data_IF_139603736155
#
_entry.id   IF_139603736155
#
_cell.length_a   1.000
_cell.length_b   1.000
_cell.length_c   1.000
_cell.angle_alpha   90.00
_cell.angle_beta   90.00
_cell.angle_gamma   90.00
#
_symmetry.space_group_name_H-M   'P 1'
#
loop_
_entity.id
_entity.type
_entity.pdbx_description
1 polymer ?
#
# COMPACT_ATOMS: atom_id res chain seq x y z
N UNK A 1 56.09 70.30 11.22
CA UNK A 1 55.33 69.59 10.06
C UNK A 1 53.82 69.55 10.21
N UNK A 2 52.88 69.67 9.83
CA UNK A 2 51.23 69.81 9.45
C UNK A 2 51.01 68.59 9.39
N UNK A 3 50.28 67.55 10.52
CA UNK A 3 49.57 66.85 10.01
C UNK A 3 48.62 66.61 9.51
N UNK A 4 48.76 66.00 8.34
CA UNK A 4 47.86 66.11 6.85
C UNK A 4 46.71 65.26 7.14
N UNK A 5 45.42 65.50 7.77
CA UNK A 5 43.92 65.17 7.77
C UNK A 5 44.01 64.60 6.53
N UNK A 6 43.85 62.92 6.95
CA UNK A 6 43.01 62.50 5.65
C UNK A 6 41.64 62.56 5.77
N UNK A 7 41.23 63.63 4.58
CA UNK A 7 39.70 63.36 4.51
C UNK A 7 39.00 62.78 3.94
N UNK A 8 37.69 62.76 4.06
CA UNK A 8 37.46 61.47 3.65
C UNK A 8 35.83 62.33 2.86
N UNK A 9 35.36 62.07 1.50
CA UNK A 9 34.62 62.72 0.88
C UNK A 9 33.41 61.58 0.56
N UNK A 10 32.39 61.74 1.35
CA UNK A 10 30.86 60.70 0.45
C UNK A 10 30.23 61.75 -0.93
N UNK A 11 30.72 60.79 -1.71
CA UNK A 11 29.77 60.70 -3.01
C UNK A 11 28.80 60.20 -3.38
N UNK A 12 27.99 59.11 -2.73
CA UNK A 12 26.94 58.72 -3.21
C UNK A 12 27.30 57.54 -4.30
N UNK A 13 26.14 57.76 -4.85
CA UNK A 13 26.40 56.39 -6.23
C UNK A 13 27.13 56.87 -7.15
N UNK A 14 27.93 56.02 -7.98
CA UNK A 14 29.38 56.77 -8.79
C UNK A 14 28.73 57.09 -10.20
N UNK A 15 27.16 56.82 -10.37
CA UNK A 15 26.36 56.92 -11.44
C UNK A 15 24.96 57.65 -11.18
N UNK A 16 23.82 57.98 -11.76
CA UNK A 16 23.28 58.40 -10.99
C UNK A 16 22.00 57.32 -11.20
N UNK A 17 21.99 57.02 -9.64
CA UNK A 17 20.87 55.83 -9.27
C UNK A 17 21.78 54.37 -9.23
N UNK A 18 23.11 54.15 -9.70
CA UNK A 18 23.59 53.29 -9.68
C UNK A 18 24.75 52.99 -8.75
N UNK A 19 24.91 52.47 -8.06
CA UNK A 19 25.71 51.79 -7.06
C UNK A 19 27.06 51.24 -7.66
N UNK A 20 28.27 50.92 -7.45
CA UNK A 20 29.21 50.63 -7.68
C UNK A 20 29.01 48.96 -7.58
N UNK A 21 28.72 48.36 -9.13
CA UNK A 21 29.07 46.69 -8.57
C UNK A 21 30.21 46.07 -8.48
N UNK A 22 29.95 45.30 -6.95
CA UNK A 22 31.64 44.60 -6.68
C UNK A 22 30.74 43.43 -7.35
N UNK A 23 32.08 42.42 -8.18
CA UNK A 23 31.86 41.16 -8.56
C UNK A 23 32.88 40.09 -7.56
N UNK A 24 32.24 38.96 -7.48
CA UNK A 24 32.98 37.82 -6.98
C UNK A 24 32.15 36.82 -7.63
N UNK A 25 33.31 35.76 -7.99
CA UNK A 25 32.66 34.75 -8.97
C UNK A 25 33.09 33.41 -7.98
N UNK A 26 32.07 32.24 -8.28
CA UNK A 26 32.34 31.64 -7.76
C UNK A 26 33.76 30.42 -7.97
N UNK A 27 34.00 30.15 -8.63
CA UNK A 27 34.86 29.79 -9.30
C UNK A 27 36.29 30.17 -8.92
N UNK A 28 36.31 31.11 -8.22
CA UNK A 28 37.58 31.85 -8.08
C UNK A 28 38.17 33.31 -8.85
N UNK A 29 39.30 33.61 -8.32
CA UNK A 29 39.45 34.89 -9.54
C UNK A 29 39.68 34.51 -11.12
N UNK A 30 39.89 35.92 -11.24
CA UNK A 30 40.00 36.21 -12.97
C UNK A 30 41.39 36.14 -12.86
N UNK A 31 41.94 35.08 -13.76
CA UNK A 31 43.10 35.76 -14.82
C UNK A 31 43.85 36.40 -15.36
N UNK A 32 42.72 37.21 -16.19
CA UNK A 32 42.48 38.48 -17.08
C UNK A 32 41.28 39.09 -17.02
N UNK A 33 41.29 40.10 -16.40
CA UNK A 33 40.01 41.13 -16.54
C UNK A 33 39.56 41.76 -18.19
N UNK A 34 41.00 41.86 -18.77
CA UNK A 34 40.55 42.97 -19.82
C UNK A 34 39.42 42.91 -20.79
N UNK A 35 39.30 41.08 -20.94
CA UNK A 35 38.54 40.72 -22.38
C UNK A 35 36.92 40.48 -21.60
N UNK A 36 36.54 41.34 -20.54
CA UNK A 36 35.36 40.44 -20.09
C UNK A 36 34.02 41.92 -20.03
N UNK A 37 33.19 42.03 -21.01
CA UNK A 37 31.91 42.18 -20.80
C UNK A 37 31.34 42.22 -19.88
N UNK A 38 30.73 43.05 -18.65
CA UNK A 38 29.89 42.81 -17.95
C UNK A 38 28.55 44.08 -18.60
N UNK A 39 27.28 43.39 -18.45
CA UNK A 39 26.18 43.57 -18.58
C UNK A 39 25.09 43.57 -17.51
N UNK A 40 24.57 44.90 -16.80
CA UNK A 40 24.07 45.32 -15.82
C UNK A 40 22.45 45.33 -16.52
N UNK A 41 21.48 44.81 -15.98
CA UNK A 41 20.13 44.92 -16.41
C UNK A 41 19.89 45.92 -14.61
N UNK A 42 18.80 46.78 -15.37
CA UNK A 42 17.87 46.97 -13.72
C UNK A 42 16.60 46.89 -14.20
N UNK A 43 15.52 46.70 -12.82
CA UNK A 43 13.81 46.24 -12.99
C UNK A 43 13.48 47.81 -13.64
N UNK A 44 12.27 48.14 -14.71
CA UNK A 44 11.66 49.46 -14.75
C UNK A 44 10.35 49.51 -13.85
N UNK A 45 10.21 48.73 -13.20
CA UNK A 45 8.97 48.64 -11.77
C UNK A 45 9.29 49.64 -11.06
N UNK A 46 8.67 50.61 -11.32
CA UNK A 46 8.86 51.70 -9.83
C UNK A 46 7.84 51.50 -9.41
N UNK A 47 6.47 50.95 -9.42
CA UNK A 47 5.27 50.77 -8.52
C UNK A 47 5.94 50.18 -7.35
N UNK A 48 6.74 49.50 -7.04
CA UNK A 48 6.74 48.29 -5.82
C UNK A 48 8.41 48.33 -5.69
N UNK A 49 8.29 48.74 -4.37
CA UNK A 49 10.05 49.04 -3.86
C UNK A 49 10.85 48.24 -3.76
N UNK A 50 10.06 46.65 -3.76
CA UNK A 50 10.81 45.52 -3.64
C UNK A 50 11.43 45.44 -5.09
N UNK A 51 10.85 45.69 -6.00
CA UNK A 51 11.44 45.26 -7.40
C UNK A 51 11.96 46.41 -8.37
N UNK A 52 11.97 47.66 -7.78
CA UNK A 52 12.89 48.69 -8.18
C UNK A 52 14.08 48.91 -7.93
N UNK A 53 14.82 47.71 -6.75
CA UNK A 53 16.28 47.60 -6.50
C UNK A 53 16.73 46.48 -7.42
N UNK A 54 15.93 45.79 -8.11
CA UNK A 54 15.88 44.45 -8.57
C UNK A 54 17.13 44.71 -9.42
N UNK A 55 18.71 43.88 -9.89
CA UNK A 55 19.23 44.21 -10.55
C UNK A 55 20.02 42.78 -10.95
N UNK A 56 19.73 42.65 -12.42
CA UNK A 56 20.97 41.49 -12.71
C UNK A 56 22.28 41.55 -13.35
N UNK A 57 23.50 40.97 -13.29
CA UNK A 57 24.49 41.00 -13.73
C UNK A 57 24.87 40.09 -14.49
N UNK A 58 25.13 39.84 -15.83
CA UNK A 58 25.09 38.80 -16.66
C UNK A 58 27.01 39.60 -17.26
N UNK A 59 27.69 38.35 -17.49
CA UNK A 59 28.85 38.49 -18.28
C UNK A 59 29.08 37.08 -19.06
N UNK A 60 29.78 37.40 -20.27
CA UNK A 60 29.55 35.78 -21.09
C UNK A 60 31.54 35.94 -21.14
N UNK A 61 31.60 34.81 -21.05
CA UNK A 61 33.22 34.37 -21.36
C UNK A 61 33.47 32.93 -22.67
N UNK A 62 34.35 33.04 -23.51
CA UNK A 62 34.42 32.00 -24.51
C UNK A 62 33.89 30.52 -24.16
N UNK A 63 34.11 30.47 -23.10
CA UNK A 63 33.69 29.20 -22.46
C UNK A 63 32.19 28.73 -21.15
N UNK A 64 31.98 30.05 -20.81
CA UNK A 64 31.00 29.77 -19.66
C UNK A 64 29.99 31.07 -19.40
N UNK A 65 28.99 31.14 -19.36
CA UNK A 65 28.03 32.02 -18.76
C UNK A 65 28.06 32.58 -17.53
N UNK A 66 27.72 33.88 -17.09
CA UNK A 66 28.03 33.85 -15.71
C UNK A 66 26.57 34.89 -15.56
N UNK A 67 25.53 34.29 -14.67
CA UNK A 67 24.55 35.57 -13.97
C UNK A 67 24.84 35.85 -12.74
N UNK A 68 24.85 36.95 -12.17
CA UNK A 68 24.44 37.21 -10.80
C UNK A 68 23.09 38.32 -10.84
N UNK A 69 22.26 37.78 -9.74
CA UNK A 69 20.85 38.54 -9.18
C UNK A 69 21.18 38.97 -7.84
N UNK A 70 20.53 39.64 -7.78
CA UNK A 70 20.57 40.49 -5.53
C UNK A 70 19.36 40.28 -5.63
N UNK A 71 18.39 39.56 -6.17
CA UNK A 71 17.19 38.55 -5.59
C UNK A 71 16.95 37.56 -5.53
N UNK A 72 16.06 37.37 -5.37
CA UNK A 72 15.70 35.53 -4.85
C UNK A 72 16.74 34.52 -4.40
N UNK A 73 16.30 33.33 -4.62
CA UNK A 73 16.71 32.27 -3.94
C UNK A 73 18.46 32.68 -3.81
N UNK A 74 19.41 32.80 -4.89
CA UNK A 74 20.51 32.72 -5.14
C UNK A 74 21.07 33.98 -4.74
N UNK A 75 20.48 35.44 -4.06
CA UNK A 75 20.76 36.42 -3.97
C UNK A 75 21.57 36.67 -2.47
N UNK A 76 22.93 37.26 -2.50
CA UNK A 76 23.72 37.04 -1.23
C UNK A 76 22.74 38.81 -0.29
N UNK A 77 22.35 37.80 0.85
CA UNK A 77 21.65 38.32 1.47
C UNK A 77 22.38 39.36 2.79
N UNK A 78 23.55 39.56 2.23
CA UNK A 78 24.67 40.45 3.27
C UNK A 78 23.75 41.68 2.60
N UNK A 79 23.78 41.94 1.54
CA UNK A 79 23.54 43.27 0.39
C UNK A 79 22.07 43.92 1.43
N UNK A 80 21.51 43.27 1.76
CA UNK A 80 20.20 43.26 2.95
C UNK A 80 20.20 43.50 4.38
N UNK A 81 21.50 43.31 4.56
CA UNK A 81 22.32 43.63 6.15
C UNK A 81 22.77 44.20 6.58
N UNK A 82 24.24 44.72 5.17
CA UNK A 82 25.13 45.32 5.12
C UNK A 82 25.19 46.45 3.97
N UNK A 83 26.07 47.86 4.39
CA UNK A 83 25.86 48.55 3.15
C UNK A 83 27.29 48.86 2.76
N UNK A 84 27.69 48.21 1.83
CA UNK A 84 29.19 48.24 0.82
C UNK A 84 29.67 49.35 0.40
N UNK A 85 30.80 50.00 0.77
CA UNK A 85 31.52 51.19 0.02
C UNK A 85 32.83 51.14 -0.40
N UNK A 86 32.65 51.73 -1.10
CA UNK A 86 34.48 51.53 -2.19
C UNK A 86 34.75 52.94 -2.12
N UNK A 87 36.03 53.04 -1.08
CA UNK A 87 37.16 54.00 -1.23
C UNK A 87 38.27 54.33 -2.24
N UNK A 88 37.88 55.27 -3.01
CA UNK A 88 39.38 55.78 -3.96
C UNK A 88 40.19 56.84 -3.53
N UNK A 89 41.47 56.35 -3.26
CA UNK A 89 42.04 57.11 -2.34
C UNK A 89 43.42 58.14 -3.12
N UNK A 90 43.18 58.99 -3.19
CA UNK A 90 44.35 59.57 -4.40
C UNK A 90 45.37 60.06 -2.89
N UNK A 91 46.84 59.31 -3.40
CA UNK A 91 47.89 59.12 -2.68
C UNK A 91 48.64 60.56 -2.99
N UNK A 92 48.77 61.70 -4.18
CA UNK A 92 49.30 63.06 -4.02
C UNK A 92 48.65 63.80 -3.19
N UNK A 93 47.06 63.93 -3.16
CA UNK A 93 46.08 65.03 -2.40
C UNK A 93 45.80 64.00 -0.59
N UNK A 94 46.15 62.96 -0.53
CA UNK A 94 45.33 62.33 0.56
C UNK A 94 44.07 62.84 1.03
N UNK A 95 43.21 62.93 -0.24
CA UNK A 95 42.06 62.72 -0.16
C UNK A 95 41.39 61.27 -0.30
N UNK A 96 40.48 61.07 -0.07
CA UNK A 96 39.30 59.45 -0.16
C UNK A 96 38.08 60.07 -0.56
N UNK A 97 37.61 59.37 -1.45
CA UNK A 97 36.43 59.36 -2.12
C UNK A 97 35.67 58.04 -1.99
N UNK A 98 34.48 58.05 -1.34
CA UNK A 98 33.53 57.49 -0.97
C UNK A 98 32.12 56.98 -1.36
N UNK A 99 32.35 55.76 -2.54
CA UNK A 99 30.98 55.89 -3.19
C UNK A 99 30.37 54.06 -2.50
N UNK A 100 29.17 54.32 -2.99
CA UNK A 100 28.19 53.34 -2.62
C UNK A 100 28.35 52.10 -3.27
N UNK A 101 28.65 50.70 -2.86
CA UNK A 101 28.62 49.32 -3.40
C UNK A 101 27.59 48.42 -3.07
N UNK A 102 27.37 47.54 -4.32
CA UNK A 102 26.91 46.92 -3.85
C UNK A 102 27.22 45.19 -4.47
N UNK A 103 27.26 43.96 -4.01
CA UNK A 103 28.16 42.91 -4.12
C UNK A 103 27.40 42.22 -4.97
N UNK A 104 27.67 41.20 -5.91
CA UNK A 104 27.28 40.17 -7.01
C UNK A 104 27.89 38.70 -6.81
N UNK A 105 27.64 37.97 -6.56
CA UNK A 105 27.87 36.75 -6.48
C UNK A 105 27.63 35.66 -8.09
N UNK A 106 28.71 35.55 -8.80
CA UNK A 106 28.43 35.38 -10.34
C UNK A 106 28.59 33.91 -10.08
N UNK A 107 27.84 33.16 -10.67
CA UNK A 107 27.51 31.68 -10.67
C UNK A 107 27.37 31.52 -12.73
N UNK A 108 28.26 30.29 -12.27
CA UNK A 108 28.23 29.66 -13.78
C UNK A 108 26.71 28.97 -14.32
N UNK A 109 26.16 29.85 -15.77
CA UNK A 109 25.32 28.81 -16.20
C UNK A 109 25.89 27.83 -16.77
N UNK A 110 25.41 26.80 -16.43
CA UNK A 110 25.05 25.33 -17.17
C UNK A 110 23.94 24.99 -18.16
N UNK A 111 24.40 25.45 -18.78
CA UNK A 111 23.26 24.79 -20.00
C UNK A 111 22.18 23.49 -19.80
N UNK A 112 22.75 22.92 -18.91
CA UNK A 112 21.90 21.23 -18.49
C UNK A 112 21.22 21.63 -17.66
N UNK A 113 21.24 22.69 -16.53
CA UNK A 113 20.71 23.24 -15.50
C UNK A 113 19.07 24.30 -16.08
N UNK A 114 19.34 23.76 -17.13
CA UNK A 114 17.79 24.40 -17.58
C UNK A 114 16.46 23.86 -17.66
N UNK A 115 17.06 22.64 -16.87
CA UNK A 115 15.29 22.42 -16.26
C UNK A 115 14.59 23.28 -15.54
N UNK A 116 14.48 24.60 -16.02
CA UNK A 116 13.25 25.10 -15.16
C UNK A 116 12.48 24.53 -14.83
N UNK A 117 12.20 24.00 -13.31
CA UNK A 117 11.33 23.08 -12.90
C UNK A 117 9.75 23.74 -13.63
N UNK A 118 9.38 22.87 -14.87
CA UNK A 118 8.45 23.62 -15.44
C UNK A 118 7.00 23.77 -14.58
N UNK A 119 6.93 24.70 -13.90
CA UNK A 119 5.89 24.68 -13.15
C UNK A 119 4.23 24.94 -14.21
N UNK A 120 4.57 24.86 -15.47
CA UNK A 120 3.25 24.36 -15.77
C UNK A 120 2.71 23.27 -15.87
N UNK A 121 3.62 22.27 -15.68
CA UNK A 121 2.90 20.68 -15.05
C UNK A 121 2.27 21.01 -13.56
N UNK A 122 2.72 21.72 -12.73
CA UNK A 122 2.64 22.24 -11.23
C UNK A 122 0.98 22.92 -11.89
N UNK A 123 0.81 23.84 -12.25
CA UNK A 123 -0.53 24.66 -12.34
C UNK A 123 -1.41 24.15 -13.42
N UNK A 124 -0.97 23.21 -13.91
CA UNK A 124 -2.08 22.02 -14.53
C UNK A 124 -2.54 21.25 -14.13
N UNK A 125 -2.11 21.03 -12.99
CA UNK A 125 -2.33 19.91 -12.31
C UNK A 125 -3.70 20.24 -11.14
N UNK A 126 -4.42 19.34 -11.18
CA UNK A 126 -5.52 19.73 -10.58
C UNK A 126 -5.75 19.56 -8.81
N UNK A 127 -6.61 20.91 -8.55
CA UNK A 127 -6.45 20.83 -6.92
C UNK A 127 -6.32 19.58 -6.24
N UNK A 128 -7.04 18.48 -6.15
CA UNK A 128 -6.79 17.00 -5.87
C UNK A 128 -5.28 16.87 -5.86
N UNK A 129 -4.80 16.95 -7.20
CA UNK A 129 -3.69 16.64 -8.08
C UNK A 129 -2.66 16.81 -6.69
N UNK A 130 -2.50 17.99 -6.58
CA UNK A 130 -1.42 19.31 -5.76
C UNK A 130 -1.96 19.09 -3.99
N UNK A 131 -3.05 18.39 -3.91
CA UNK A 131 -3.27 17.93 -2.26
C UNK A 131 -2.57 16.16 -2.12
N UNK A 132 -2.43 15.33 -3.14
CA UNK A 132 -2.22 14.08 -3.14
C UNK A 132 -0.27 14.30 -3.20
N UNK A 133 0.09 15.25 -4.07
CA UNK A 133 1.34 15.48 -4.00
C UNK A 133 1.88 16.54 -2.68
N UNK A 134 1.20 17.31 -1.96
CA UNK A 134 1.63 17.69 -0.72
C UNK A 134 1.48 16.42 0.48
N UNK A 135 0.81 15.03 -0.01
CA UNK A 135 0.47 14.32 1.21
C UNK A 135 1.58 13.00 1.07
N UNK A 136 2.49 13.25 -0.44
CA UNK A 136 3.29 12.35 -1.06
C UNK A 136 4.43 13.07 -0.39
N UNK A 137 4.69 14.15 -0.28
CA UNK A 137 5.91 14.80 0.14
C UNK A 137 5.99 15.31 1.62
N UNK A 138 4.66 15.53 2.29
CA UNK A 138 4.78 16.07 3.78
C UNK A 138 3.74 15.05 4.38
N UNK A 139 3.19 14.26 3.87
CA UNK A 139 1.89 13.56 4.74
C UNK A 139 2.61 12.90 5.94
N UNK A 140 1.66 12.03 6.56
CA UNK A 140 1.94 11.45 7.54
C UNK A 140 2.09 9.94 7.03
N UNK A 141 2.90 8.92 7.34
CA UNK A 141 2.87 7.34 7.22
C UNK A 141 1.47 7.17 6.81
N UNK A 142 0.71 7.80 8.07
CA UNK A 142 -0.98 7.02 7.77
C UNK A 142 -1.66 7.92 6.40
N UNK A 143 -1.44 8.96 5.86
CA UNK A 143 -2.22 9.88 4.92
C UNK A 143 -1.37 9.32 3.58
N UNK A 144 -0.23 8.99 3.49
CA UNK A 144 0.76 8.41 2.37
C UNK A 144 0.39 6.75 1.89
N UNK A 145 -0.38 5.82 3.52
CA UNK A 145 -0.76 4.64 2.66
C UNK A 145 -2.25 4.76 2.25
N UNK A 146 -2.69 5.72 2.56
CA UNK A 146 -4.28 6.05 2.38
C UNK A 146 -3.94 6.27 1.16
N UNK A 147 -3.04 7.13 0.81
CA UNK A 147 -2.85 7.85 -0.93
C UNK A 147 -3.05 6.43 -1.98
N UNK A 148 -1.61 6.23 -1.11
CA UNK A 148 -1.34 4.77 -2.29
C UNK A 148 -2.32 3.69 -2.55
N UNK A 149 -2.80 3.44 -1.47
CA UNK A 149 -4.27 1.82 -1.54
C UNK A 149 -5.49 2.92 -2.45
N UNK A 150 -5.67 4.53 -2.43
CA UNK A 150 -6.73 4.89 -3.64
C UNK A 150 -5.93 4.67 -4.50
N UNK A 151 -4.76 5.40 -5.15
CA UNK A 151 -3.85 5.11 -6.78
C UNK A 151 -3.93 3.63 -7.19
N UNK A 152 -3.99 2.75 -6.23
CA UNK A 152 -3.99 1.30 -6.67
C UNK A 152 -5.13 0.93 -7.23
N UNK A 153 -6.22 1.48 -5.91
CA UNK A 153 -7.71 1.04 -6.74
C UNK A 153 -8.09 1.55 -7.93
N UNK A 154 -7.43 3.03 -8.28
CA UNK A 154 -7.69 3.41 -9.38
C UNK A 154 -7.31 2.86 -10.53
N UNK A 155 -6.08 2.59 -10.99
CA UNK A 155 -5.26 1.93 -11.58
C UNK A 155 -5.38 0.32 -12.42
N UNK A 156 -6.36 -0.27 -11.01
CA UNK A 156 -6.97 -1.56 -10.80
C UNK A 156 -8.75 -1.83 -11.38
N UNK A 157 -8.84 -0.28 -11.68
CA UNK A 157 -10.31 0.25 -11.76
C UNK A 157 -9.90 0.26 -13.55
N UNK A 158 -8.94 1.18 -13.99
CA UNK A 158 -8.63 1.75 -15.53
C UNK A 158 -8.56 0.34 -16.21
N UNK A 159 -7.51 -0.78 -15.51
CA UNK A 159 -6.99 -2.11 -15.93
C UNK A 159 -8.21 -2.98 -16.44
N UNK A 160 -9.25 -3.43 -15.03
CA UNK A 160 -10.54 -3.82 -15.25
C UNK A 160 -11.43 -3.53 -16.13
N UNK A 161 -11.71 -1.90 -16.61
CA UNK A 161 -12.59 -1.33 -17.54
C UNK A 161 -11.95 -1.66 -19.04
N UNK A 162 -10.62 -1.68 -18.98
CA UNK A 162 -10.04 -1.52 -20.37
C UNK A 162 -10.06 -3.26 -20.70
N UNK A 163 -9.90 -4.54 -19.48
CA UNK A 163 -10.39 -5.52 -19.86
C UNK A 163 -11.66 -6.13 -20.25
N UNK A 164 -12.19 -5.38 -19.27
CA UNK A 164 -13.93 -5.47 -19.69
C UNK A 164 -14.87 -4.78 -21.10
N UNK A 165 -13.83 -3.60 -21.76
CA UNK A 165 -14.24 -3.41 -22.86
C UNK A 165 -13.76 -4.57 -23.98
N UNK A 166 -12.44 -4.80 -23.91
CA UNK A 166 -11.74 -5.77 -24.86
C UNK A 166 -12.66 -7.09 -24.42
N UNK A 167 -13.10 -7.81 -23.57
CA UNK A 167 -14.06 -8.45 -23.46
C UNK A 167 -15.27 -8.72 -24.23
N UNK A 168 -15.88 -6.85 -23.63
CA UNK A 168 -17.14 -6.54 -24.53
C UNK A 168 -16.98 -6.71 -25.97
N UNK A 169 -16.33 -6.30 -26.63
CA UNK A 169 -15.49 -6.24 -28.23
C UNK A 169 -15.86 -7.99 -28.63
N UNK A 170 -14.85 -9.01 -27.62
CA UNK A 170 -15.20 -10.17 -28.07
C UNK A 170 -16.40 -11.08 -27.89
N UNK A 171 -17.42 -10.37 -26.83
CA UNK A 171 -18.25 -11.07 -26.96
C UNK A 171 -19.52 -10.35 -28.18
N UNK A 172 -19.44 -9.32 -28.28
CA UNK A 172 -20.10 -8.68 -29.73
C UNK A 172 -20.00 -9.42 -30.87
N UNK A 173 -18.43 -10.62 -30.77
CA UNK A 173 -18.65 -11.37 -31.90
C UNK A 173 -19.18 -12.67 -31.52
N UNK A 174 -19.50 -12.93 -30.53
CA UNK A 174 -19.98 -14.44 -30.34
C UNK A 174 -21.31 -13.63 -29.09
N UNK A 175 -22.75 -13.85 -30.23
CA UNK A 175 -23.75 -13.84 -29.74
C UNK A 175 -23.97 -13.55 -28.08
N UNK A 176 -25.41 -12.30 -28.45
CA UNK A 176 -26.37 -12.59 -27.21
C UNK A 176 -26.44 -10.95 -26.01
N UNK A 177 -27.49 -10.30 -26.81
CA UNK A 177 -28.09 -9.01 -25.58
C UNK A 177 -28.85 -9.48 -25.36
N UNK A 178 -29.07 -11.47 -24.55
CA UNK A 178 -30.32 -11.62 -24.11
C UNK A 178 -29.99 -12.05 -22.54
N UNK A 179 -28.47 -11.86 -22.17
CA UNK A 179 -28.01 -12.41 -20.87
C UNK A 179 -27.86 -11.08 -20.41
N UNK A 180 -27.86 -9.91 -20.82
CA UNK A 180 -27.76 -8.71 -20.17
C UNK A 180 -28.45 -7.99 -19.37
N UNK A 181 -29.64 -8.26 -19.22
CA UNK A 181 -30.56 -8.12 -18.37
C UNK A 181 -30.54 -9.14 -17.35
N UNK A 182 -30.03 -9.77 -16.86
CA UNK A 182 -30.11 -10.54 -15.91
C UNK A 182 -28.95 -10.42 -15.14
N UNK A 183 -27.89 -10.19 -15.64
CA UNK A 183 -26.88 -9.81 -14.70
C UNK A 183 -26.61 -8.45 -13.77
N UNK A 184 -27.50 -7.59 -14.26
CA UNK A 184 -27.86 -6.69 -13.53
C UNK A 184 -28.32 -6.21 -11.89
N UNK A 185 -28.92 -7.67 -11.52
CA UNK A 185 -29.17 -8.20 -10.27
C UNK A 185 -28.27 -8.94 -9.73
N UNK A 186 -27.04 -9.40 -9.98
CA UNK A 186 -26.56 -10.79 -8.93
C UNK A 186 -24.75 -9.83 -9.20
N UNK A 187 -24.97 -8.05 -9.40
CA UNK A 187 -23.36 -7.41 -9.03
C UNK A 187 -23.34 -7.72 -7.65
N UNK A 188 -23.88 -7.60 -6.65
CA UNK A 188 -23.83 -7.55 -5.50
C UNK A 188 -23.85 -8.92 -4.76
N UNK A 189 -23.96 -9.70 -5.48
CA UNK A 189 -23.21 -11.29 -5.11
C UNK A 189 -22.25 -12.04 -5.15
N UNK A 190 -21.10 -11.56 -6.08
CA UNK A 190 -20.37 -12.01 -6.62
C UNK A 190 -18.77 -11.52 -5.62
N UNK A 191 -18.70 -10.61 -4.77
CA UNK A 191 -17.56 -10.47 -3.75
C UNK A 191 -17.83 -11.47 -2.67
N UNK A 192 -19.16 -11.73 -1.98
CA UNK A 192 -19.57 -12.61 -0.97
C UNK A 192 -19.36 -14.09 -1.56
N UNK A 193 -20.09 -14.45 -2.48
CA UNK A 193 -19.93 -15.73 -3.18
C UNK A 193 -18.32 -16.24 -3.41
N UNK A 194 -17.82 -15.30 -3.83
CA UNK A 194 -16.28 -16.18 -4.74
C UNK A 194 -15.56 -16.77 -2.56
N UNK A 195 -16.00 -16.11 -1.44
CA UNK A 195 -14.98 -16.49 -0.44
C UNK A 195 -16.13 -17.58 0.28
N UNK A 196 -17.40 -17.69 0.29
CA UNK A 196 -17.81 -18.69 0.92
C UNK A 196 -17.80 -20.46 0.22
N UNK A 197 -18.16 -21.15 0.43
CA UNK A 197 -17.59 -22.75 -0.14
C UNK A 197 -18.84 -22.37 -1.08
N UNK A 198 -19.41 -23.49 -2.10
CA UNK A 198 -20.56 -23.78 -3.06
C UNK A 198 -21.77 -23.79 -1.95
N UNK A 199 -23.02 -23.39 -1.78
CA UNK A 199 -23.86 -23.51 -1.29
C UNK A 199 -24.75 -23.65 -1.94
N UNK A 200 -25.79 -25.12 -1.68
CA UNK A 200 -26.60 -25.38 -2.30
C UNK A 200 -27.69 -25.35 -1.37
N UNK A 201 -28.75 -24.04 -1.38
CA UNK A 201 -29.81 -23.99 -0.73
C UNK A 201 -30.91 -24.69 -0.71
N UNK A 202 -31.25 -25.62 -2.03
CA UNK A 202 -32.18 -26.20 -2.38
C UNK A 202 -31.86 -27.60 -1.59
N UNK A 203 -31.08 -28.13 -0.94
CA UNK A 203 -30.94 -29.11 -0.59
C UNK A 203 -31.79 -29.67 0.54
N UNK A 204 -32.17 -30.83 0.32
CA UNK A 204 -32.97 -31.72 1.14
C UNK A 204 -32.60 -32.49 2.31
N UNK A 205 -31.25 -32.66 2.47
CA UNK A 205 -30.35 -32.89 3.55
C UNK A 205 -29.32 -31.97 4.08
N UNK A 206 -28.88 -31.89 5.09
CA UNK A 206 -27.58 -30.76 5.81
C UNK A 206 -26.53 -31.29 4.76
N UNK A 207 -25.88 -32.37 4.52
CA UNK A 207 -24.84 -33.08 3.98
C UNK A 207 -24.71 -32.41 2.37
N UNK A 208 -25.87 -32.33 2.01
CA UNK A 208 -25.79 -31.94 0.42
C UNK A 208 -25.72 -30.19 0.62
N UNK A 209 -26.26 -29.63 1.79
CA UNK A 209 -25.78 -27.54 1.63
C UNK A 209 -24.42 -27.48 0.97
N UNK A 210 -23.56 -28.29 1.71
CA UNK A 210 -22.50 -28.23 1.42
C UNK A 210 -21.50 -29.36 0.70
N UNK A 211 -21.67 -30.09 -0.44
CA UNK A 211 -21.35 -31.57 -0.82
C UNK A 211 -20.17 -31.20 -0.39
N UNK A 212 -19.57 -32.91 0.09
CA UNK A 212 -17.91 -33.30 0.54
C UNK A 212 -17.44 -32.99 -0.81
N UNK A 213 -17.81 -33.51 -2.28
CA UNK A 213 -16.96 -33.32 -3.22
C UNK A 213 -16.50 -31.78 -3.69
N UNK A 214 -16.76 -30.73 -3.16
CA UNK A 214 -16.89 -29.52 -3.54
C UNK A 214 -15.92 -29.21 -2.62
N UNK A 215 -15.77 -29.72 -1.46
CA UNK A 215 -14.87 -29.51 -0.06
C UNK A 215 -13.53 -29.94 -1.16
N UNK A 216 -13.79 -31.31 -0.93
CA UNK A 216 -12.64 -32.22 -1.71
C UNK A 216 -13.02 -32.95 -2.64
N UNK A 217 -12.12 -33.01 -3.63
CA UNK A 217 -11.90 -33.86 -4.90
C UNK A 217 -11.62 -35.31 -4.83
N UNK A 218 -12.19 -36.13 -5.00
CA UNK A 218 -11.65 -37.70 -5.40
C UNK A 218 -10.53 -37.61 -5.62
N UNK A 219 -9.36 -36.85 -6.10
CA UNK A 219 -8.24 -37.53 -6.64
C UNK A 219 -7.35 -36.55 -5.30
N UNK A 220 -7.62 -35.64 -4.76
CA UNK A 220 -7.21 -35.12 -3.62
C UNK A 220 -7.63 -35.57 -2.19
N UNK A 221 -8.57 -36.18 -2.18
CA UNK A 221 -8.95 -37.59 -0.76
C UNK A 221 -8.19 -38.55 -1.17
N UNK A 222 -7.89 -39.20 -2.17
CA UNK A 222 -6.79 -40.37 -2.31
C UNK A 222 -5.70 -40.06 -1.77
N UNK A 223 -5.20 -38.87 -2.51
CA UNK A 223 -3.54 -38.27 -2.12
C UNK A 223 -3.38 -38.24 -0.72
N UNK A 224 -4.57 -38.20 0.06
CA UNK A 224 -4.44 -37.63 1.91
C UNK A 224 -4.04 -39.04 2.46
N UNK A 225 -4.54 -40.44 1.95
CA UNK A 225 -4.44 -41.56 2.39
C UNK A 225 -3.01 -42.07 3.04
N UNK A 226 -2.15 -41.61 2.72
CA UNK A 226 -0.48 -41.79 3.25
C UNK A 226 -0.66 -40.93 4.25
N UNK A 227 -0.90 -39.56 4.02
CA UNK A 227 -0.43 -38.69 5.47
C UNK A 227 -1.28 -38.66 6.50
N UNK A 228 -2.85 -39.30 6.11
CA UNK A 228 -3.83 -39.37 7.13
C UNK A 228 -3.35 -40.74 8.11
N UNK A 229 -2.90 -42.03 7.45
CA UNK A 229 -2.65 -42.77 8.07
C UNK A 229 -1.62 -42.81 9.42
N UNK A 230 -0.77 -41.33 9.94
CA UNK A 230 -0.53 -40.88 10.92
C UNK A 230 -1.73 -40.76 12.27
N UNK A 231 -2.75 -40.76 11.81
CA UNK A 231 -4.06 -40.28 12.58
C UNK A 231 -5.02 -41.61 13.22
N UNK A 232 -4.44 -42.51 11.93
CA UNK A 232 -5.40 -44.11 12.43
C UNK A 232 -4.56 -44.80 13.35
N UNK A 233 -3.50 -44.77 13.50
CA UNK A 233 -2.52 -45.51 14.35
C UNK A 233 -2.23 -44.72 15.24
N UNK A 234 -2.49 -43.50 15.91
CA UNK A 234 -1.87 -42.92 17.02
C UNK A 234 -2.36 -43.26 18.28
N UNK A 235 -1.85 -43.53 18.85
CA UNK A 235 -2.12 -44.17 20.44
C UNK A 235 -2.48 -42.64 20.76
N UNK A 236 -2.99 -43.45 22.82
CA UNK A 236 -3.10 -42.26 23.42
C UNK A 236 -1.93 -41.45 23.93
N UNK A 237 -0.81 -42.32 23.92
CA UNK A 237 0.47 -41.69 24.40
C UNK A 237 1.32 -40.80 23.09
N UNK A 238 0.86 -41.23 21.89
CA UNK A 238 0.83 -40.27 20.97
C UNK A 238 0.34 -38.90 20.33
N UNK A 239 -1.08 -39.01 21.01
CA UNK A 239 -1.88 -38.21 21.15
C UNK A 239 -1.42 -37.14 22.15
N UNK A 240 -0.89 -37.77 23.30
CA UNK A 240 -0.16 -36.87 24.63
C UNK A 240 0.71 -35.96 23.76
N UNK A 241 1.82 -36.46 23.84
CA UNK A 241 3.07 -36.15 22.40
C UNK A 241 2.80 -34.79 21.81
N UNK A 242 1.65 -35.74 21.23
CA UNK A 242 1.37 -34.57 20.04
C UNK A 242 0.63 -33.15 20.46
N UNK A 243 0.18 -33.07 21.45
CA UNK A 243 -0.76 -31.85 22.58
C UNK A 243 0.43 -31.23 22.89
N UNK A 244 1.36 -32.47 23.55
CA UNK A 244 2.55 -30.97 23.93
C UNK A 244 3.48 -30.09 23.12
N UNK A 245 3.82 -30.84 22.27
CA UNK A 245 4.69 -30.47 20.91
C UNK A 245 3.61 -29.14 20.20
N UNK A 246 2.22 -29.73 20.49
CA UNK A 246 1.60 -28.29 19.93
C UNK A 246 1.75 -28.45 17.89
N UNK A 247 1.71 -29.77 17.56
CA UNK A 247 2.17 -30.42 16.37
C UNK A 247 0.60 -29.69 15.25
N UNK A 248 -0.34 -30.29 15.85
CA UNK A 248 -2.26 -29.96 15.56
C UNK A 248 -2.23 -29.13 16.05
N UNK A 249 -3.97 -28.62 15.36
CA UNK A 249 -4.82 -27.78 16.24
C UNK A 249 -5.45 -28.22 17.43
N UNK A 250 -6.19 -27.65 18.21
CA UNK A 250 -6.85 -27.92 19.17
C UNK A 250 -7.89 -29.41 18.74
N UNK A 251 -8.64 -28.26 18.04
CA UNK A 251 -9.98 -29.34 17.30
C UNK A 251 -9.02 -30.48 16.60
N UNK A 252 -8.15 -30.73 15.86
CA UNK A 252 -7.82 -32.26 15.52
C UNK A 252 -6.94 -33.19 16.81
N UNK A 253 -6.70 -32.46 17.91
CA UNK A 253 -6.21 -33.04 18.98
C UNK A 253 -7.60 -33.56 19.80
N UNK A 254 -8.41 -32.49 19.79
CA UNK A 254 -9.97 -33.33 20.69
C UNK A 254 -11.00 -34.32 19.33
N UNK A 255 -10.69 -34.25 18.05
CA UNK A 255 -11.13 -35.03 17.22
C UNK A 255 -10.44 -36.49 17.74
N UNK A 256 -9.17 -36.34 17.49
CA UNK A 256 -8.47 -37.67 17.77
C UNK A 256 -8.83 -38.57 18.93
N UNK A 257 -9.10 -37.97 20.24
CA UNK A 257 -9.37 -38.70 20.94
C UNK A 257 -11.23 -39.20 20.88
N UNK A 258 -11.66 -38.98 19.68
CA UNK A 258 -13.14 -39.44 19.60
C UNK A 258 -13.30 -40.13 18.27
N UNK A 259 -12.05 -41.17 17.84
CA UNK A 259 -11.72 -41.43 16.66
C UNK A 259 -13.12 -42.94 16.48
N UNK A 260 -13.40 -42.90 15.45
CA UNK A 260 -14.41 -43.87 15.13
C UNK A 260 -14.09 -45.60 15.23
N UNK A 261 -15.05 -46.24 15.67
CA UNK A 261 -14.35 -47.70 15.57
C UNK A 261 -14.67 -48.58 14.39
N UNK A 262 -15.09 -48.33 13.58
CA UNK A 262 -15.28 -48.60 12.21
C UNK A 262 -13.66 -48.40 11.28
N UNK A 263 -13.21 -48.39 10.53
CA UNK A 263 -12.17 -49.02 9.93
C UNK A 263 -12.39 -47.90 8.62
N UNK A 264 -13.55 -47.54 7.87
CA UNK A 264 -13.56 -46.68 6.89
C UNK A 264 -14.00 -45.62 7.46
N UNK A 265 -14.80 -45.14 8.64
CA UNK A 265 -15.23 -43.79 9.16
C UNK A 265 -13.99 -43.91 9.55
N UNK A 266 -13.28 -44.33 10.43
CA UNK A 266 -11.95 -43.99 11.06
C UNK A 266 -10.80 -43.12 9.94
N UNK A 267 -11.03 -43.74 8.25
CA UNK A 267 -9.98 -43.43 7.54
C UNK A 267 -10.27 -41.89 7.19
N UNK A 268 -11.88 -41.99 6.71
CA UNK A 268 -12.22 -41.10 6.54
C UNK A 268 -12.11 -39.59 7.29
N UNK A 269 -12.52 -40.23 8.72
CA UNK A 269 -12.19 -39.00 9.44
C UNK A 269 -10.75 -38.37 9.59
N UNK A 270 -10.00 -39.39 9.78
CA UNK A 270 -8.74 -39.27 9.54
C UNK A 270 -7.84 -37.81 8.47
N UNK A 271 -8.53 -38.58 6.95
CA UNK A 271 -8.02 -37.55 6.12
C UNK A 271 -8.69 -36.52 6.40
N UNK A 272 -9.89 -36.33 6.60
CA UNK A 272 -10.38 -34.78 7.16
C UNK A 272 -9.94 -34.27 7.68
N UNK A 273 -9.53 -34.80 8.83
CA UNK A 273 -8.95 -34.10 10.05
C UNK A 273 -7.45 -33.73 9.55
N UNK A 274 -6.59 -34.09 8.73
CA UNK A 274 -5.33 -34.25 8.20
C UNK A 274 -5.61 -32.96 7.06
N UNK A 275 -6.39 -33.14 6.45
CA UNK A 275 -7.14 -31.58 5.36
C UNK A 275 -7.17 -30.65 6.03
N UNK A 276 -8.24 -30.64 7.26
CA UNK A 276 -8.53 -29.71 8.16
C UNK A 276 -7.09 -29.10 8.85
N UNK A 277 -6.31 -29.69 9.18
CA UNK A 277 -5.22 -29.11 9.95
C UNK A 277 -4.28 -28.13 8.63
N UNK A 278 -4.14 -29.24 7.20
CA UNK A 278 -3.60 -27.81 6.63
C UNK A 278 -4.38 -26.62 5.93
N UNK A 279 -5.36 -26.82 6.44
CA UNK A 279 -6.07 -24.90 5.97
C UNK A 279 -5.73 -24.20 7.07
N UNK A 280 -5.78 -24.92 8.28
CA UNK A 280 -5.31 -23.92 10.12
C UNK A 280 -4.13 -23.74 9.78
N UNK A 281 -3.15 -24.54 9.02
CA UNK A 281 -1.48 -23.92 9.31
C UNK A 281 -1.57 -22.74 8.04
N UNK A 282 -2.05 -23.24 7.01
CA UNK A 282 -2.13 -22.36 6.02
C UNK A 282 -2.77 -20.57 5.88
N UNK A 283 -3.75 -20.69 7.24
CA UNK A 283 -4.25 -19.69 7.76
C UNK A 283 -3.22 -18.83 8.60
N UNK A 284 -2.05 -19.42 9.16
CA UNK A 284 -1.09 -18.81 9.65
C UNK A 284 -0.21 -18.47 9.16
N UNK A 285 -0.13 -18.52 7.79
CA UNK A 285 1.38 -18.26 6.56
C UNK A 285 0.55 -16.82 6.22
N UNK A 286 1.64 -15.87 5.78
CA UNK A 286 1.51 -14.18 5.23
C UNK A 286 1.57 -14.92 4.23
N UNK A 287 2.79 -15.28 3.67
CA UNK A 287 3.38 -15.52 2.01
C UNK A 287 3.68 -17.05 1.98
N UNK A 288 3.18 -17.92 0.97
CA UNK A 288 3.33 -18.93 0.65
C UNK A 288 4.14 -19.20 -0.19
N UNK A 289 5.13 -20.05 0.02
CA UNK A 289 6.13 -20.53 -1.12
C UNK A 289 5.66 -21.78 -2.14
N UNK A 290 5.59 -21.71 -3.42
CA UNK A 290 4.74 -22.72 -4.71
C UNK A 290 5.00 -23.86 -4.13
N UNK A 291 6.53 -24.20 -3.74
CA UNK A 291 7.26 -25.53 -3.21
C UNK A 291 7.36 -25.29 -2.33
N UNK A 292 6.99 -26.80 -1.65
CA UNK A 292 6.29 -26.99 0.14
C UNK A 292 5.34 -26.24 1.15
N UNK A 293 4.85 -25.83 0.16
CA UNK A 293 3.47 -24.70 1.55
C UNK A 293 3.08 -25.27 2.43
N UNK A 294 3.23 -26.78 2.89
CA UNK A 294 2.67 -27.49 4.05
C UNK A 294 4.03 -27.94 4.78
N UNK A 295 4.79 -27.93 4.16
CA UNK A 295 6.12 -29.30 4.22
C UNK A 295 6.33 -30.16 3.45
N UNK A 296 7.28 -30.69 4.07
CA UNK A 296 7.65 -31.73 2.96
C UNK A 296 7.14 -33.32 2.94
N UNK A 297 6.01 -33.80 4.30
CA UNK A 297 5.18 -34.10 3.74
C UNK A 297 3.91 -34.72 3.54
N UNK A 298 3.65 -33.12 3.02
CA UNK A 298 2.09 -32.70 1.78
C UNK A 298 2.42 -33.19 0.76
N UNK A 299 1.23 -33.89 0.25
CA UNK A 299 1.16 -34.77 -1.40
C UNK A 299 1.00 -33.00 -2.30
N UNK A 300 2.30 -33.34 -2.84
CA UNK A 300 2.26 -31.70 -4.29
C UNK A 300 0.71 -32.34 -4.66
N UNK A 301 -0.31 -32.46 -5.45
CA UNK A 301 -1.62 -32.56 -5.14
C UNK A 301 -2.53 -31.66 -4.27
N UNK A 302 -2.39 -32.15 -3.31
CA UNK A 302 -3.08 -30.95 -2.05
C UNK A 302 -2.27 -29.69 -1.75
N UNK A 303 -0.82 -29.47 -1.90
CA UNK A 303 -0.15 -28.41 -2.08
C UNK A 303 -0.72 -27.65 -2.91
N UNK A 304 -0.54 -27.98 -4.06
CA UNK A 304 -1.09 -27.01 -5.52
C UNK A 304 -2.74 -26.97 -5.32
N UNK A 305 -3.42 -27.52 -4.88
CA UNK A 305 -4.71 -27.04 -4.36
C UNK A 305 -4.93 -25.90 -3.29
N UNK A 306 -4.51 -25.95 -2.28
CA UNK A 306 -4.19 -24.97 -1.05
C UNK A 306 -4.09 -23.57 -1.71
N UNK A 307 -2.47 -23.47 -2.55
CA UNK A 307 -2.09 -22.25 -2.78
C UNK A 307 -2.97 -22.03 -4.15
N UNK A 308 -3.66 -23.38 -5.10
CA UNK A 308 -4.58 -22.38 -6.03
C UNK A 308 -5.58 -21.38 -5.72
N UNK A 309 -6.28 -22.27 -4.46
CA UNK A 309 -8.03 -21.88 -3.92
C UNK A 309 -7.99 -20.91 -2.92
N UNK A 310 -6.49 -20.80 -2.25
CA UNK A 310 -6.53 -19.93 -1.05
C UNK A 310 -5.40 -18.98 -1.14
N UNK A 311 -4.54 -18.93 -2.01
CA UNK A 311 -4.28 -17.65 -2.06
C UNK A 311 -4.06 -16.60 -2.95
N UNK A 312 -3.79 -15.08 -3.18
CA UNK A 312 -3.65 -14.37 -4.02
C UNK A 312 -2.13 -13.91 -4.53
N UNK A 313 -2.37 -13.93 -5.97
CA UNK A 313 -0.66 -13.24 -6.29
C UNK A 313 -0.57 -11.89 -6.10
N UNK A 314 0.00 -11.38 -4.93
CA UNK A 314 0.67 -9.94 -4.58
C UNK A 314 2.31 -9.55 -5.13
N UNK A 315 2.19 -8.97 -5.21
CA UNK A 315 3.42 -7.74 -5.60
C UNK A 315 4.14 -7.47 -4.49
N UNK A 316 5.66 -7.83 -3.57
CA UNK A 316 6.16 -7.53 -2.44
C UNK A 316 6.91 -7.89 -2.89
N UNK A 317 8.24 -6.44 -2.70
CA UNK A 317 9.79 -6.92 -1.78
C UNK A 317 10.31 -7.38 -3.56
N UNK A 318 9.74 -6.84 -4.61
CA UNK A 318 10.26 -6.95 -5.98
C UNK A 318 9.80 -8.43 -6.36
N UNK A 319 9.43 -8.92 -6.04
CA UNK A 319 8.91 -10.58 -6.34
C UNK A 319 7.70 -10.62 -6.64
N UNK A 320 6.98 -11.31 -7.37
CA UNK A 320 5.51 -11.73 -7.22
C UNK A 320 5.86 -12.64 -6.33
N UNK A 321 4.88 -12.92 -5.24
CA UNK A 321 4.31 -13.89 -4.16
C UNK A 321 3.13 -14.33 -3.84
N UNK A 322 2.58 -15.24 -3.44
CA UNK A 322 1.36 -16.08 -3.17
C UNK A 322 1.41 -15.47 -1.90
N UNK A 323 -0.06 -14.80 -1.71
CA UNK A 323 -0.12 -14.18 -0.39
C UNK A 323 -1.66 -14.85 0.36
N UNK A 324 -1.20 -15.12 1.68
CA UNK A 324 -2.92 -15.44 2.25
C UNK A 324 -3.76 -13.44 2.87
N UNK A 325 -4.57 -13.20 1.83
CA UNK A 325 -5.44 -11.75 2.49
C UNK A 325 -6.15 -11.84 3.05
N UNK A 326 -6.58 -10.91 3.92
CA UNK A 326 -7.41 -10.87 4.51
C UNK A 326 -9.20 -11.48 4.25
N UNK A 327 -9.43 -11.39 3.03
CA UNK A 327 -10.63 -12.03 2.05
C UNK A 327 -9.98 -13.66 1.91
N UNK A 328 -8.84 -13.90 1.62
CA UNK A 328 -8.38 -15.81 1.88
C UNK A 328 -8.45 -16.05 3.04
N UNK A 329 -8.50 -15.63 4.04
CA UNK A 329 -8.47 -15.98 5.61
C UNK A 329 -9.36 -16.58 5.85
N UNK A 330 -10.80 -15.42 5.58
CA UNK A 330 -12.43 -15.59 5.48
C UNK A 330 -12.86 -16.99 4.50
N UNK A 331 -12.04 -17.09 3.51
CA UNK A 331 -12.17 -18.03 2.90
C UNK A 331 -11.83 -19.58 3.49
N UNK A 332 -10.35 -19.88 3.80
CA UNK A 332 -9.94 -20.68 4.58
C UNK A 332 -10.90 -21.12 5.51
N UNK A 333 -11.17 -20.15 6.84
CA UNK A 333 -11.96 -20.54 7.56
C UNK A 333 -13.42 -20.72 7.24
N UNK A 334 -14.16 -20.12 6.00
CA UNK A 334 -15.78 -20.94 5.67
C UNK A 334 -15.52 -22.12 5.26
N UNK A 335 -14.71 -22.87 4.48
CA UNK A 335 -13.85 -24.21 4.50
C UNK A 335 -13.94 -25.16 5.61
N UNK A 336 -13.08 -24.49 6.43
CA UNK A 336 -12.72 -25.28 7.35
C UNK A 336 -13.65 -25.38 7.98
N UNK A 337 -14.78 -24.93 8.52
CA UNK A 337 -16.01 -24.79 9.15
C UNK A 337 -17.07 -25.87 8.38
N UNK A 338 -16.78 -25.32 6.88
CA UNK A 338 -17.71 -26.66 5.99
C UNK A 338 -16.98 -28.03 6.27
N UNK A 339 -16.11 -28.44 6.18
CA UNK A 339 -15.23 -29.35 6.48
C UNK A 339 -15.48 -29.95 7.97
N UNK A 340 -15.64 -29.69 8.88
CA UNK A 340 -15.90 -29.13 10.23
C UNK A 340 -17.09 -30.06 10.70
N UNK A 341 -17.74 -29.51 10.05
CA UNK A 341 -19.61 -30.00 9.84
C UNK A 341 -19.60 -31.33 9.13
N UNK A 342 -18.96 -31.97 8.35
CA UNK A 342 -18.51 -33.37 7.88
C UNK A 342 -18.33 -34.17 8.81
N UNK A 343 -17.13 -33.53 9.70
CA UNK A 343 -16.26 -34.54 10.72
C UNK A 343 -17.16 -34.60 11.71
N UNK A 344 -18.17 -33.55 12.33
CA UNK A 344 -19.02 -33.77 13.66
C UNK A 344 -20.52 -33.84 13.57
N UNK A 345 -21.28 -34.60 12.85
CA UNK A 345 -22.65 -34.38 12.39
C UNK A 345 -23.13 -33.55 12.12
N UNK A 346 -22.61 -33.09 11.48
CA UNK A 346 -22.99 -30.88 10.91
C UNK A 346 -23.38 -30.36 12.32
N UNK A 347 -22.67 -30.47 13.14
CA UNK A 347 -22.65 -29.55 14.91
C UNK A 347 -21.01 -29.15 15.08
N UNK A 348 -20.60 -27.97 15.02
CA UNK A 348 -19.43 -27.76 15.69
C UNK A 348 -19.05 -26.42 16.51
N UNK A 349 -17.98 -26.55 17.16
CA UNK A 349 -17.68 -25.48 18.43
C UNK A 349 -16.71 -24.07 17.98
N UNK A 350 -17.60 -23.30 17.67
CA UNK A 350 -16.93 -22.19 17.35
C UNK A 350 -16.21 -21.88 18.08
N UNK A 351 -16.29 -21.59 19.26
CA UNK A 351 -15.08 -21.30 19.99
C UNK A 351 -13.46 -21.86 20.21
N UNK A 352 -13.52 -22.85 20.14
CA UNK A 352 -12.26 -23.90 19.81
C UNK A 352 -11.90 -23.73 18.33
N UNK A 353 -12.84 -23.43 17.64
CA UNK A 353 -12.35 -22.95 16.00
C UNK A 353 -12.10 -21.53 16.37
N UNK A 354 -12.18 -20.93 16.79
CA UNK A 354 -12.01 -19.30 16.61
C UNK A 354 -10.92 -19.24 17.29
N UNK A 355 -10.29 -19.77 18.34
CA UNK A 355 -9.17 -19.75 18.68
C UNK A 355 -7.91 -20.52 17.80
N UNK A 356 -8.16 -21.62 16.72
CA UNK A 356 -7.16 -22.15 15.86
C UNK A 356 -7.20 -21.29 14.99
N UNK A 357 -7.85 -21.09 14.39
CA UNK A 357 -7.77 -19.77 13.14
C UNK A 357 -7.35 -18.22 13.74
N UNK A 358 -7.38 -17.91 14.91
CA UNK A 358 -7.13 -16.67 15.41
C UNK A 358 -7.70 -15.74 14.71
N UNK A 359 -8.92 -16.00 14.50
CA UNK A 359 -9.70 -14.70 14.11
C UNK A 359 -10.24 -13.95 16.32
N UNK A 360 -11.23 -12.70 15.10
CA UNK A 360 -12.29 -12.38 16.69
C UNK A 360 -13.60 -13.07 16.70
N UNK A 361 -14.06 -13.17 17.63
CA UNK A 361 -15.39 -13.87 17.90
C UNK A 361 -16.38 -13.22 16.79
N UNK A 362 -16.23 -11.81 16.55
CA UNK A 362 -17.63 -11.28 15.68
C UNK A 362 -17.59 -11.65 14.32
N UNK A 363 -15.95 -12.26 13.80
CA UNK A 363 -15.56 -12.63 12.64
C UNK A 363 -15.95 -14.28 12.01
N UNK A 364 -15.98 -14.71 13.02
CA UNK A 364 -16.57 -15.86 12.77
C UNK A 364 -17.75 -16.34 12.76
N UNK A 365 -18.77 -15.56 13.92
CA UNK A 365 -19.98 -15.96 13.81
C UNK A 365 -20.29 -15.31 12.83
N UNK A 366 -20.08 -14.20 12.49
CA UNK A 366 -20.42 -13.46 10.70
C UNK A 366 -20.14 -14.69 9.73
N UNK A 367 -18.84 -15.32 9.62
CA UNK A 367 -18.75 -16.44 8.25
C UNK A 367 -19.73 -17.41 9.24
N UNK A 368 -20.36 -18.00 9.91
CA UNK A 368 -21.14 -19.01 10.68
C UNK A 368 -22.54 -18.33 9.88
N UNK A 369 -22.57 -17.42 10.01
CA UNK A 369 -24.22 -16.68 9.95
C UNK A 369 -24.60 -16.22 8.32
N UNK A 370 -23.26 -16.10 7.44
CA UNK A 370 -22.84 -16.33 6.14
C UNK A 370 -23.26 -17.74 5.50
N UNK A 371 -22.47 -18.28 5.99
CA UNK A 371 -23.29 -19.90 5.85
C UNK A 371 -24.55 -20.74 6.35
N UNK A 372 -25.10 -19.97 6.72
CA UNK A 372 -26.82 -20.23 7.29
C UNK A 372 -26.52 -21.30 8.20
N UNK A 373 -25.29 -20.93 9.63
CA UNK A 373 -25.49 -21.75 10.32
C UNK A 373 -26.24 -21.37 11.40
N UNK A 374 -26.96 -22.51 12.08
CA UNK A 374 -28.00 -21.74 13.60
C UNK A 374 -26.90 -21.93 14.45
N UNK A 375 -26.83 -20.72 15.55
CA UNK A 375 -25.78 -20.61 16.27
C UNK A 375 -26.32 -20.53 17.88
N UNK A 376 -26.34 -21.22 18.36
CA UNK A 376 -26.79 -21.63 19.95
C UNK A 376 -25.41 -21.22 20.73
N UNK A 377 -25.91 -21.18 22.05
CA UNK A 377 -24.79 -20.99 23.08
C UNK A 377 -24.93 -22.09 23.85
N UNK A 378 -24.10 -22.71 24.39
CA UNK A 378 -24.26 -24.16 25.81
C UNK A 378 -23.20 -23.31 26.52
N UNK A 379 -23.82 -23.37 28.00
CA UNK A 379 -23.26 -23.27 29.47
C UNK A 379 -22.73 -24.53 29.80
N UNK A 380 -21.40 -24.21 29.28
CA UNK A 380 -20.34 -25.19 30.18
C UNK A 380 -20.03 -25.07 31.35
N UNK A 381 -19.18 -25.62 31.98
CA UNK A 381 -18.88 -25.40 33.08
C UNK A 381 -17.59 -24.28 33.71
N UNK A 382 -17.12 -23.99 32.72
CA UNK A 382 -16.20 -22.79 32.12
C UNK A 382 -16.46 -21.49 31.81
N UNK A 383 -16.68 -21.72 30.37
CA UNK A 383 -16.40 -20.79 28.87
C UNK A 383 -18.35 -20.91 28.45
N UNK A 384 -18.13 -20.10 27.67
CA UNK A 384 -19.64 -20.24 27.39
C UNK A 384 -19.25 -20.05 25.59
N UNK A 385 -19.58 -21.62 25.86
CA UNK A 385 -19.47 -22.31 24.08
C UNK A 385 -20.25 -21.42 23.06
N UNK A 386 -20.21 -21.55 21.77
CA UNK A 386 -21.37 -21.11 20.94
C UNK A 386 -20.98 -22.62 19.95
N UNK A 387 -21.97 -22.97 19.61
CA UNK A 387 -22.29 -24.56 18.55
C UNK A 387 -22.85 -23.58 17.60
N UNK A 388 -22.48 -24.28 16.14
CA UNK A 388 -22.59 -23.67 15.05
C UNK A 388 -23.41 -25.42 14.49
N UNK A 389 -24.50 -25.05 14.18
CA UNK A 389 -25.33 -26.11 13.47
C UNK A 389 -25.88 -25.94 12.22
N UNK A 390 -26.19 -27.00 11.36
CA UNK A 390 -26.47 -26.72 10.00
C UNK A 390 -27.95 -27.54 10.46
N UNK A 391 -28.81 -27.41 9.92
CA UNK A 391 -29.95 -27.93 10.41
C UNK A 391 -30.91 -27.29 9.32
N UNK A 392 -31.87 -27.82 8.54
CA UNK A 392 -32.82 -27.70 7.65
C UNK A 392 -34.25 -27.55 8.46
N UNK A 393 -35.03 -25.92 8.03
CA UNK A 393 -34.53 -25.35 6.60
C UNK A 393 -33.55 -23.88 7.51
N UNK A 394 -33.20 -23.68 6.56
CA UNK A 394 -31.94 -22.79 6.48
C UNK A 394 -32.23 -21.47 6.91
N UNK A 395 -31.55 -20.88 8.07
CA UNK A 395 -31.71 -19.81 8.89
C UNK A 395 -31.85 -18.36 7.95
N UNK A 396 -32.61 -17.66 7.74
CA UNK A 396 -32.85 -16.33 7.22
C UNK A 396 -32.01 -15.56 8.12
N UNK A 397 -30.85 -14.90 7.91
CA UNK A 397 -30.23 -13.72 8.16
C UNK A 397 -30.72 -12.69 7.56
N UNK A 398 -31.46 -11.45 8.34
CA UNK A 398 -31.20 -10.36 7.82
C UNK A 398 -30.43 -9.50 7.97
N UNK A 399 -29.14 -9.05 6.96
CA UNK A 399 -28.31 -8.17 7.30
C UNK A 399 -28.73 -6.84 8.08
N UNK A 400 -28.26 -6.62 9.02
CA UNK A 400 -28.65 -5.36 9.43
C UNK A 400 -28.22 -4.27 8.82
N UNK A 401 -29.44 -3.35 8.54
CA UNK A 401 -29.40 -2.03 7.73
C UNK A 401 -28.14 -1.30 7.73
N UNK A 402 -27.35 -1.44 7.09
CA UNK A 402 -25.94 -0.43 7.10
C UNK A 402 -26.35 1.04 7.82
N UNK A 403 -25.66 1.77 8.85
CA UNK A 403 -25.55 2.80 9.03
C UNK A 403 -25.70 3.65 8.07
N UNK A 404 -27.23 4.23 7.90
CA UNK A 404 -27.40 5.22 6.55
C UNK A 404 -25.99 5.98 7.22
N UNK A 405 -25.16 6.50 6.53
CA UNK A 405 -24.23 7.65 6.57
C UNK A 405 -25.21 8.71 6.61
N UNK A 406 -25.85 9.78 7.46
CA UNK A 406 -25.78 10.81 7.48
C UNK A 406 -25.10 12.18 6.44
N UNK A 407 -25.93 12.45 5.52
CA UNK A 407 -25.65 13.28 4.66
C UNK A 407 -25.59 14.66 5.63
N UNK A 408 -24.06 14.95 5.47
CA UNK A 408 -23.96 16.27 6.40
C UNK A 408 -23.88 17.02 4.93
N UNK A 409 -25.34 18.59 5.77
CA UNK A 409 -25.09 19.71 4.86
C UNK A 409 -24.14 20.32 4.80
#
# INVERSE_FOLDING_TARGET
MAVEEAWWCFRGDPQEGQKAPLVQFTNGKLKSSENLNFTLYSSKDTSNPKKKHRRILNTETDRLSYVAKNFGKGALKCNSLCRYFIGVLDENSSKMEVYNAELFNMQPLVTDDAAEEDLSEYLSKSYREKVDLCIEAFGTNKQRKALNSRKMNEVGKDVLNKAVAKAVENVIETKGVATLLSNAAESDKTNASLVLPPCHEDAKRPEAVYPFEDLIATAEYEALQAPAAVFIHATSDEIAKMTEEKRYCSFVLGELKSMPLDEKSRDHKARCLWFFDCLIKLNSQRVVKKKNALGPNCPNIISNKIVKTFTALSFGNGRLQNQVSASMKIKIASFAIALALHINNFQIDLTVLQRDLKLQEARILDIAKAMRLKITKSKGLSDEHKLGTLSLPLPVYRRPAGNRKRKML
#
